data_IF_686830672003
#
_entry.id   IF_686830672003
#
_cell.length_a   1.000
_cell.length_b   1.000
_cell.length_c   1.000
_cell.angle_alpha   90.00
_cell.angle_beta   90.00
_cell.angle_gamma   90.00
#
_symmetry.space_group_name_H-M   'P 1'
#
loop_
_entity.id
_entity.type
_entity.pdbx_description
1 polymer ?
#
# COMPACT_ATOMS: atom_id res chain seq x y z
N UNK A 1 20.51 -28.14 5.95
CA UNK A 1 19.31 -27.54 6.05
C UNK A 1 18.68 -27.24 4.29
N UNK A 2 17.85 -27.18 4.06
CA UNK A 2 17.40 -26.97 2.77
C UNK A 2 17.10 -25.43 2.94
N UNK A 3 17.66 -24.78 1.87
CA UNK A 3 17.81 -23.84 1.42
C UNK A 3 16.53 -23.03 1.96
N UNK A 4 15.82 -21.92 2.35
CA UNK A 4 14.73 -21.67 2.27
C UNK A 4 14.43 -20.90 0.55
N UNK A 5 13.40 -21.36 -0.03
CA UNK A 5 13.17 -20.78 -1.46
C UNK A 5 11.61 -19.73 -1.73
N UNK A 6 10.98 -19.70 -0.79
CA UNK A 6 9.88 -19.57 -0.54
C UNK A 6 9.50 -18.25 -1.04
N UNK A 7 10.48 -17.11 -1.63
CA UNK A 7 10.36 -15.90 -2.10
C UNK A 7 10.71 -15.69 -3.01
N UNK A 8 10.61 -13.95 -3.55
CA UNK A 8 10.77 -13.80 -4.84
C UNK A 8 11.12 -12.40 -4.57
N UNK A 9 12.84 -11.65 -4.30
CA UNK A 9 12.83 -10.64 -4.16
C UNK A 9 14.65 -9.90 -5.16
N UNK A 10 14.46 -9.00 -5.44
CA UNK A 10 15.26 -8.86 -6.33
C UNK A 10 17.20 -9.23 -6.38
N UNK A 11 17.43 -9.13 -5.03
CA UNK A 11 18.33 -9.48 -4.72
C UNK A 11 18.75 -10.27 -3.36
N UNK A 12 18.65 -11.53 -2.81
CA UNK A 12 18.68 -12.51 -1.51
C UNK A 12 19.85 -11.43 -0.58
N UNK A 13 21.28 -11.45 -1.97
CA UNK A 13 22.13 -10.31 -1.17
C UNK A 13 22.75 -9.39 -0.33
N UNK A 14 21.48 -8.35 -0.38
CA UNK A 14 21.06 -7.35 0.25
C UNK A 14 20.67 -7.62 1.78
N UNK A 15 20.37 -9.00 2.20
CA UNK A 15 20.07 -9.16 3.80
C UNK A 15 20.98 -8.33 4.67
N UNK A 16 21.88 -8.30 5.01
CA UNK A 16 22.39 -7.77 5.52
C UNK A 16 22.70 -6.24 5.61
N UNK A 17 22.78 -5.58 4.71
CA UNK A 17 22.16 -3.58 4.42
C UNK A 17 20.82 -3.86 5.10
N UNK A 18 19.86 -4.87 4.79
CA UNK A 18 18.38 -4.57 5.21
C UNK A 18 17.93 -4.44 6.34
N UNK A 19 19.14 -5.73 6.91
CA UNK A 19 19.25 -5.86 8.80
C UNK A 19 19.83 -4.97 9.55
N UNK A 20 20.29 -4.21 8.88
CA UNK A 20 21.52 -2.78 9.97
C UNK A 20 19.67 -1.81 9.67
N UNK A 21 19.61 -1.28 8.19
CA UNK A 21 18.37 -0.31 8.09
C UNK A 21 17.15 -0.46 9.32
N UNK A 22 17.07 -1.90 9.37
CA UNK A 22 15.56 -1.97 10.22
C UNK A 22 16.15 -1.95 11.64
N UNK A 23 17.61 -2.25 11.89
CA UNK A 23 17.92 -2.02 13.55
C UNK A 23 17.79 -0.36 14.16
N UNK A 24 18.27 0.43 12.65
CA UNK A 24 17.91 1.47 12.97
C UNK A 24 16.07 2.15 12.93
N UNK A 25 15.44 1.64 12.09
CA UNK A 25 14.28 2.08 12.30
C UNK A 25 13.25 1.32 13.14
N UNK A 26 14.13 0.73 13.86
CA UNK A 26 13.53 0.01 14.89
C UNK A 26 13.43 0.67 16.17
N UNK A 27 14.41 1.46 16.80
CA UNK A 27 14.81 2.99 17.43
C UNK A 27 13.60 4.36 17.04
N UNK A 28 13.26 4.22 15.39
CA UNK A 28 12.41 5.42 15.43
C UNK A 28 10.92 4.86 15.27
N UNK A 29 10.65 3.45 15.61
CA UNK A 29 9.59 2.67 15.77
C UNK A 29 8.93 2.33 17.40
N UNK A 30 8.83 3.48 18.12
CA UNK A 30 8.53 3.25 18.91
C UNK A 30 7.40 2.05 19.84
N UNK A 31 5.93 3.01 18.86
CA UNK A 31 4.45 2.38 18.87
C UNK A 31 4.69 0.94 18.67
N UNK A 32 5.73 0.21 17.29
CA UNK A 32 5.37 -1.35 17.56
C UNK A 32 6.71 -2.30 18.51
N UNK A 33 7.89 -1.58 18.72
CA UNK A 33 8.62 -1.93 19.68
C UNK A 33 7.78 -2.12 21.25
N UNK A 34 7.33 -1.11 20.99
CA UNK A 34 6.68 -1.06 22.47
C UNK A 34 5.57 -2.72 22.95
N UNK A 35 4.50 -2.19 21.49
CA UNK A 35 3.88 -3.35 21.08
C UNK A 35 4.12 -4.66 21.13
N UNK A 36 5.48 -5.11 20.40
CA UNK A 36 6.06 -6.37 20.75
C UNK A 36 6.21 -6.61 22.12
N UNK A 37 6.69 -5.82 22.76
CA UNK A 37 7.09 -5.79 24.73
C UNK A 37 5.90 -6.11 25.29
N UNK A 38 5.27 -5.57 25.02
CA UNK A 38 3.45 -5.45 26.23
C UNK A 38 2.73 -7.17 25.50
N UNK A 39 2.87 -7.27 23.76
CA UNK A 39 2.11 -8.40 23.72
C UNK A 39 2.84 -9.66 22.94
N UNK A 40 3.90 -9.54 23.31
CA UNK A 40 4.95 -10.51 23.10
C UNK A 40 4.93 -11.70 23.72
N UNK A 41 5.21 -11.88 24.62
CA UNK A 41 4.71 -12.88 25.64
C UNK A 41 3.13 -13.44 25.94
N UNK A 42 2.16 -12.79 25.60
CA UNK A 42 0.68 -13.46 25.04
C UNK A 42 0.31 -14.41 23.83
N UNK A 43 1.28 -13.46 22.90
CA UNK A 43 1.02 -14.40 21.55
C UNK A 43 0.00 -14.16 20.92
N UNK A 44 -0.89 -12.97 21.12
CA UNK A 44 -2.03 -12.77 20.55
C UNK A 44 -2.46 -13.00 19.36
N UNK A 45 -1.53 -13.12 18.21
CA UNK A 45 -1.84 -13.55 16.90
C UNK A 45 -1.62 -14.84 16.66
N UNK A 46 -1.28 -15.49 17.97
CA UNK A 46 -0.75 -17.21 17.46
C UNK A 46 -1.91 -17.60 16.44
N UNK A 47 -1.88 -18.35 15.42
CA UNK A 47 -2.72 -19.11 14.52
C UNK A 47 -3.30 -18.04 13.42
N UNK A 48 -2.90 -17.05 13.70
CA UNK A 48 -3.15 -15.89 12.39
C UNK A 48 -2.51 -16.07 11.05
N UNK A 49 -2.73 -16.11 10.61
CA UNK A 49 -1.84 -16.84 8.73
C UNK A 49 -2.96 -15.11 8.18
N UNK A 50 -1.46 -14.40 7.85
CA UNK A 50 -1.91 -13.05 7.25
C UNK A 50 -0.72 -12.64 5.98
N UNK A 51 -2.13 -12.41 5.11
CA UNK A 51 -1.56 -12.45 3.60
C UNK A 51 -0.88 -10.60 3.81
N UNK A 52 -0.24 -10.32 3.87
CA UNK A 52 0.38 -8.67 3.62
C UNK A 52 -0.06 -7.83 2.26
N UNK A 53 -0.29 -7.07 1.91
CA UNK A 53 -0.34 -6.48 0.43
C UNK A 53 -0.28 -4.72 1.02
N UNK A 54 1.11 -4.73 0.97
CA UNK A 54 1.65 -3.15 1.38
C UNK A 54 2.98 -3.12 1.18
N UNK A 55 3.28 -1.87 0.78
CA UNK A 55 4.26 -1.08 0.02
C UNK A 55 5.57 -2.06 0.83
N UNK A 56 6.57 -2.72 0.54
CA UNK A 56 8.03 -3.72 1.14
C UNK A 56 8.73 -2.48 1.47
N UNK A 57 8.91 -2.15 2.05
CA UNK A 57 9.90 -0.89 2.83
C UNK A 57 10.85 -1.68 4.35
N UNK A 58 11.59 -0.80 4.32
CA UNK A 58 12.17 -0.87 6.11
C UNK A 58 11.14 -1.00 7.10
N UNK A 59 10.28 0.02 6.97
CA UNK A 59 9.03 0.31 7.90
C UNK A 59 7.84 -1.16 7.84
N UNK A 60 7.53 -1.50 6.92
CA UNK A 60 6.95 -2.33 6.69
C UNK A 60 7.76 -3.83 7.20
N UNK A 61 9.26 -3.49 6.66
CA UNK A 61 9.41 -4.92 7.49
C UNK A 61 9.10 -4.96 8.98
N UNK A 62 9.79 -3.64 9.86
CA UNK A 62 9.61 -3.88 11.17
C UNK A 62 7.88 -4.45 11.69
N UNK A 63 7.08 -3.70 10.49
CA UNK A 63 5.74 -4.14 11.20
C UNK A 63 5.21 -5.89 10.72
N UNK A 64 5.96 -6.46 9.42
CA UNK A 64 5.84 -7.70 9.50
C UNK A 64 6.71 -8.21 10.65
N UNK A 65 7.76 -8.46 11.08
CA UNK A 65 8.87 -8.63 12.15
C UNK A 65 7.91 -8.47 13.89
N UNK A 66 6.89 -7.27 13.65
CA UNK A 66 6.36 -7.37 15.17
C UNK A 66 5.16 -8.15 14.76
N UNK A 67 4.61 -8.47 13.69
CA UNK A 67 3.48 -9.71 13.75
C UNK A 67 3.47 -10.94 14.10
N UNK A 68 4.98 -11.40 13.51
CA UNK A 68 5.57 -12.41 13.84
C UNK A 68 5.78 -12.58 15.34
N UNK A 69 6.58 -11.06 15.89
CA UNK A 69 6.99 -11.61 17.30
C UNK A 69 5.75 -11.54 18.51
N UNK A 70 4.07 -11.23 17.76
CA UNK A 70 3.02 -11.51 17.85
C UNK A 70 2.29 -12.53 18.15
N UNK A 71 2.97 -13.49 17.17
CA UNK A 71 2.53 -15.32 17.38
C UNK A 71 2.47 -15.49 15.68
N UNK A 72 2.11 -14.17 14.56
CA UNK A 72 1.26 -14.61 13.39
C UNK A 72 2.43 -15.18 12.67
N UNK A 73 1.99 -16.08 11.32
CA UNK A 73 2.82 -16.60 10.63
C UNK A 73 1.75 -15.29 9.43
N UNK A 74 3.10 -14.86 8.80
CA UNK A 74 3.27 -14.01 7.69
C UNK A 74 3.48 -14.18 6.14
N UNK A 75 2.94 -13.75 5.08
CA UNK A 75 3.12 -13.76 3.54
C UNK A 75 3.12 -12.80 3.06
N UNK A 76 3.97 -11.87 2.67
CA UNK A 76 3.74 -10.76 2.04
C UNK A 76 4.43 -10.41 0.32
N UNK A 77 3.41 -9.16 0.01
CA UNK A 77 3.55 -8.72 -1.30
C UNK A 77 3.73 -6.58 -1.15
N UNK A 78 3.68 -6.20 -1.94
CA UNK A 78 3.90 -4.72 -2.15
C UNK A 78 2.99 -4.49 -2.61
N UNK A 79 1.91 -3.38 -2.71
CA UNK A 79 0.97 -2.97 -3.07
C UNK A 79 1.50 -1.45 -4.04
N UNK A 80 2.43 -1.75 -4.90
CA UNK A 80 2.87 -0.75 -5.69
C UNK A 80 4.15 -1.17 -6.46
N UNK A 81 4.00 -1.35 -8.01
CA UNK A 81 5.44 -1.77 -8.38
C UNK A 81 7.03 -1.17 -8.51
N UNK A 82 6.60 0.25 -7.68
CA UNK A 82 7.78 0.71 -7.51
C UNK A 82 8.54 1.10 -5.91
N UNK A 83 7.72 0.26 -5.14
CA UNK A 83 7.79 1.12 -3.86
C UNK A 83 8.66 0.19 -2.91
N UNK A 84 8.80 -0.96 -3.35
CA UNK A 84 9.47 -1.96 -2.75
C UNK A 84 11.28 -1.58 -2.39
N UNK A 85 11.66 -1.19 -1.49
CA UNK A 85 13.05 -1.29 -1.03
C UNK A 85 13.45 -2.96 -1.07
N UNK A 86 14.41 -2.99 -1.91
CA UNK A 86 14.93 -4.41 -2.24
C UNK A 86 16.06 -5.12 -1.24
N UNK A 87 16.55 -4.00 -0.06
CA UNK A 87 17.42 -4.66 1.08
C UNK A 87 16.05 -5.13 1.92
N UNK A 88 14.81 -4.04 2.43
CA UNK A 88 13.78 -4.94 2.69
C UNK A 88 13.39 -5.81 2.59
N UNK A 89 13.22 -6.47 1.74
CA UNK A 89 12.40 -7.32 1.41
C UNK A 89 13.69 -8.63 1.72
N UNK A 90 14.82 -7.98 1.13
CA UNK A 90 15.69 -9.59 1.53
C UNK A 90 15.98 -9.81 2.38
N UNK A 91 16.00 -8.85 3.61
CA UNK A 91 16.35 -8.89 4.87
C UNK A 91 15.06 -9.67 5.71
N UNK A 92 13.82 -9.59 5.00
CA UNK A 92 12.74 -10.84 5.67
C UNK A 92 12.61 -11.33 4.81
N UNK A 93 13.13 -11.64 3.86
CA UNK A 93 13.11 -13.12 3.13
C UNK A 93 13.85 -14.34 3.97
N UNK A 94 15.58 -13.41 3.42
CA UNK A 94 16.10 -14.25 4.54
C UNK A 94 15.65 -14.40 6.28
N UNK A 95 14.95 -13.85 6.92
CA UNK A 95 14.43 -14.13 7.73
C UNK A 95 13.20 -15.41 8.03
N UNK A 96 12.88 -16.05 7.30
CA UNK A 96 12.74 -17.30 6.52
C UNK A 96 10.71 -16.87 6.52
N UNK A 97 10.35 -15.38 6.09
CA UNK A 97 9.14 -15.12 5.77
C UNK A 97 9.06 -14.70 4.14
N UNK A 98 8.49 -15.64 3.40
CA UNK A 98 8.25 -15.57 2.51
C UNK A 98 7.45 -14.20 1.93
N UNK A 99 8.19 -13.11 1.12
CA UNK A 99 8.20 -12.31 -0.09
C UNK A 99 8.55 -11.48 -0.75
N UNK A 100 7.62 -11.45 -1.73
CA UNK A 100 7.16 -11.87 -3.20
C UNK A 100 6.86 -9.90 -3.84
N UNK A 101 8.46 -9.36 -3.83
CA UNK A 101 8.40 -7.68 -3.96
C UNK A 101 9.52 -8.08 -4.48
N UNK A 102 9.60 -7.15 -5.71
CA UNK A 102 10.85 -6.32 -6.35
C UNK A 102 10.57 -5.01 -6.94
N UNK A 103 11.53 -4.21 -6.45
CA UNK A 103 11.56 -2.11 -7.13
C UNK A 103 11.63 -2.68 -9.21
N UNK A 104 10.44 -2.01 -9.37
CA UNK A 104 10.12 -2.05 -10.78
C UNK A 104 9.98 -3.66 -11.45
N UNK A 105 9.14 -4.39 -10.55
CA UNK A 105 8.23 -5.27 -11.20
C UNK A 105 7.16 -4.97 -12.26
N UNK A 106 6.81 -6.17 -13.16
CA UNK A 106 5.57 -5.60 -14.34
C UNK A 106 4.26 -5.42 -13.62
N UNK A 107 2.93 -5.42 -14.28
CA UNK A 107 2.23 -5.40 -13.50
C UNK A 107 1.48 -6.96 -13.55
N UNK A 108 1.97 -7.82 -14.45
CA UNK A 108 1.45 -9.08 -14.53
C UNK A 108 2.61 -9.69 -13.08
N UNK A 109 4.07 -9.70 -13.09
CA UNK A 109 4.31 -9.89 -11.87
C UNK A 109 3.75 -9.51 -10.52
N UNK A 110 3.10 -8.25 -10.19
CA UNK A 110 2.31 -7.46 -9.44
C UNK A 110 1.71 -8.24 -9.01
N UNK A 111 0.57 -8.43 -9.72
CA UNK A 111 -0.49 -9.45 -9.80
C UNK A 111 -0.50 -11.06 -9.65
N UNK A 112 0.70 -11.78 -10.23
CA UNK A 112 1.15 -13.13 -10.00
C UNK A 112 1.31 -12.80 -7.92
N UNK A 113 2.29 -11.99 -7.76
CA UNK A 113 2.89 -11.64 -6.37
C UNK A 113 1.40 -11.55 -5.72
N UNK A 114 0.55 -10.86 -5.54
CA UNK A 114 -0.34 -10.59 -4.66
C UNK A 114 -1.33 -12.22 -4.61
N UNK A 115 -0.92 -12.61 -5.62
CA UNK A 115 -1.56 -14.33 -5.66
C UNK A 115 -0.61 -15.23 -4.56
N UNK A 116 0.73 -14.91 -4.76
CA UNK A 116 1.27 -15.95 -4.07
C UNK A 116 1.34 -15.74 -2.14
N UNK A 117 0.65 -14.67 -1.99
CA UNK A 117 0.72 -14.27 -0.72
C UNK A 117 -0.97 -14.69 0.13
N UNK A 118 -1.57 -15.53 -0.80
CA UNK A 118 -2.89 -17.05 -0.25
C UNK A 118 -2.03 -17.81 -0.69
N UNK A 119 -1.05 -18.59 -1.48
CA UNK A 119 -0.68 -19.77 -0.97
C UNK A 119 0.73 -20.10 0.10
N UNK A 120 -0.42 -20.95 1.25
CA UNK A 120 0.44 -21.57 2.09
C UNK A 120 1.23 -22.85 1.71
N UNK A 121 2.05 -22.97 1.90
CA UNK A 121 3.27 -24.09 1.72
C UNK A 121 2.25 -25.33 2.47
N UNK A 122 1.77 -25.73 3.36
CA UNK A 122 0.73 -26.48 3.77
C UNK A 122 -0.26 -26.97 3.08
N UNK A 123 -0.88 -26.36 2.05
CA UNK A 123 -2.21 -26.05 1.28
C UNK A 123 -3.31 -25.22 2.24
N UNK A 124 -2.89 -24.99 3.05
CA UNK A 124 -4.17 -24.06 4.00
C UNK A 124 -4.07 -22.70 3.32
N UNK A 125 -5.12 -21.65 3.74
CA UNK A 125 -5.44 -20.61 3.09
C UNK A 125 -4.97 -19.68 4.37
N UNK A 126 -4.55 -18.24 4.03
CA UNK A 126 -4.55 -16.75 5.19
C UNK A 126 -6.11 -17.02 5.34
N UNK A 127 -5.70 -16.23 6.86
CA UNK A 127 -7.06 -15.90 7.89
C UNK A 127 -7.29 -15.11 8.05
N UNK A 128 -6.58 -13.86 7.35
CA UNK A 128 -6.56 -11.90 7.62
C UNK A 128 -5.98 -11.34 6.66
N UNK A 129 -6.43 -10.76 6.39
CA UNK A 129 -5.77 -9.74 4.97
C UNK A 129 -5.25 -8.24 5.81
N UNK A 130 -4.28 -7.73 5.59
CA UNK A 130 -3.40 -6.70 5.94
C UNK A 130 -3.49 -6.26 4.60
N UNK A 131 -4.16 -4.98 4.43
CA UNK A 131 -4.05 -4.38 3.00
C UNK A 131 -3.67 -3.18 2.64
N UNK A 132 -3.61 -2.54 2.10
CA UNK A 132 -2.85 -1.08 1.39
C UNK A 132 -3.58 -0.52 -0.15
N UNK A 133 -4.65 0.11 -0.29
CA UNK A 133 -5.62 0.06 -1.57
C UNK A 133 -6.26 -1.17 -1.78
N UNK A 134 -6.32 -1.71 -1.13
CA UNK A 134 -7.66 -2.80 -1.59
C UNK A 134 -7.58 -3.98 -2.23
N UNK A 135 -6.23 -4.21 -3.00
CA UNK A 135 -5.85 -5.32 -3.86
C UNK A 135 -6.14 -6.43 -3.75
N UNK A 136 -5.58 -7.27 -2.32
CA UNK A 136 -5.11 -8.26 -2.14
C UNK A 136 -6.92 -8.66 -1.41
N UNK A 137 -7.84 -7.15 -1.13
CA UNK A 137 -9.43 -7.57 -1.16
C UNK A 137 -10.27 -7.76 -2.21
N UNK A 138 -9.40 -7.54 -3.22
CA UNK A 138 -10.40 -7.39 -4.43
C UNK A 138 -9.93 -8.54 -5.14
N UNK A 139 -9.43 -9.61 -5.04
CA UNK A 139 -9.14 -10.92 -4.95
C UNK A 139 -10.28 -11.68 -4.11
N UNK A 140 -10.28 -11.44 -2.88
CA UNK A 140 -11.37 -12.27 -2.40
C UNK A 140 -12.68 -11.77 -2.78
N UNK A 141 -13.18 -10.68 -3.37
CA UNK A 141 -14.28 -10.15 -3.89
C UNK A 141 -14.70 -10.25 -5.21
N UNK A 142 -13.80 -10.16 -6.05
CA UNK A 142 -14.04 -10.27 -7.72
C UNK A 142 -13.92 -11.65 -7.97
N UNK A 143 -12.70 -12.38 -7.52
CA UNK A 143 -12.22 -13.57 -7.46
C UNK A 143 -13.55 -14.73 -7.81
N UNK A 144 -14.03 -15.14 -6.39
CA UNK A 144 -15.12 -15.62 -6.57
C UNK A 144 -16.43 -15.49 -7.42
N UNK A 145 -16.74 -13.91 -7.78
CA UNK A 145 -17.81 -13.72 -9.20
C UNK A 145 -17.03 -14.22 -10.50
N UNK A 146 -16.12 -13.83 -10.48
CA UNK A 146 -15.78 -14.42 -11.55
C UNK A 146 -15.25 -15.81 -11.97
N UNK A 147 -15.26 -16.39 -10.52
CA UNK A 147 -15.55 -17.94 -11.15
C UNK A 147 -16.56 -18.81 -11.39
N UNK A 148 -17.55 -18.14 -10.62
CA UNK A 148 -18.99 -17.84 -11.17
C UNK A 148 -19.50 -17.82 -12.71
N UNK A 149 -18.66 -16.47 -13.35
CA UNK A 149 -18.76 -15.37 -14.40
C UNK A 149 -17.93 -14.51 -14.69
N UNK A 150 -16.98 -15.82 -15.74
CA UNK A 150 -15.76 -15.67 -16.36
C UNK A 150 -16.03 -14.05 -17.14
N UNK A 151 -17.32 -13.78 -17.46
CA UNK A 151 -16.95 -12.42 -18.08
C UNK A 151 -17.27 -11.04 -17.59
N UNK A 152 -16.78 -11.12 -16.27
CA UNK A 152 -16.88 -10.14 -15.33
C UNK A 152 -15.26 -9.36 -15.73
N UNK A 153 -14.59 -10.75 -15.82
CA UNK A 153 -13.05 -10.10 -16.14
C UNK A 153 -12.25 -10.39 -17.87
N UNK A 154 -13.47 -9.64 -18.84
CA UNK A 154 -13.25 -10.17 -20.10
C UNK A 154 -12.85 -8.92 -20.90
N UNK A 155 -13.36 -7.79 -19.75
CA UNK A 155 -13.23 -6.35 -20.66
C UNK A 155 -12.49 -5.54 -19.84
N UNK A 156 -11.16 -5.56 -19.59
CA UNK A 156 -10.60 -4.45 -19.01
C UNK A 156 -10.28 -3.25 -19.81
N UNK A 157 -10.37 -2.39 -18.56
CA UNK A 157 -10.55 -0.27 -18.73
C UNK A 157 -8.66 0.33 -18.87
N UNK A 158 -8.03 -0.39 -18.30
CA UNK A 158 -6.98 0.15 -18.39
C UNK A 158 -5.50 -1.19 -18.18
N UNK A 159 -4.60 -1.08 -18.22
CA UNK A 159 -3.80 -1.87 -18.63
C UNK A 159 -3.31 -2.63 -16.92
N UNK A 160 -3.39 -2.05 -15.95
CA UNK A 160 -3.60 -3.04 -14.38
C UNK A 160 -4.88 -3.72 -14.59
N UNK A 161 -5.95 -3.54 -15.32
CA UNK A 161 -7.29 -4.62 -15.40
C UNK A 161 -6.18 -5.89 -16.48
N UNK A 162 -5.91 -5.26 -17.30
CA UNK A 162 -5.48 -6.29 -18.38
C UNK A 162 -4.54 -7.54 -17.90
N UNK A 163 -3.95 -6.92 -16.73
CA UNK A 163 -2.66 -7.75 -16.09
C UNK A 163 -3.52 -8.42 -15.33
N UNK A 164 -3.86 -7.95 -14.24
CA UNK A 164 -5.22 -8.63 -13.20
C UNK A 164 -5.64 -9.87 -14.06
N UNK A 165 -6.84 -9.31 -14.94
CA UNK A 165 -7.72 -10.29 -15.37
C UNK A 165 -7.07 -11.66 -16.11
N UNK A 166 -5.71 -11.15 -16.79
CA UNK A 166 -4.87 -12.62 -17.09
C UNK A 166 -3.85 -13.11 -16.44
N UNK A 167 -3.81 -13.06 -15.31
CA UNK A 167 -3.92 -13.83 -13.78
C UNK A 167 -4.39 -14.10 -13.21
N UNK A 168 -5.77 -13.74 -13.66
CA UNK A 168 -6.93 -14.18 -12.67
C UNK A 168 -7.76 -15.19 -13.52
N UNK A 169 -7.73 -14.88 -15.30
CA UNK A 169 -7.97 -16.48 -16.09
C UNK A 169 -7.13 -17.60 -15.66
N UNK A 170 -5.79 -17.53 -16.06
CA UNK A 170 -4.85 -18.42 -15.68
C UNK A 170 -4.96 -19.41 -14.07
N UNK A 171 -5.17 -18.84 -13.07
CA UNK A 171 -5.72 -19.07 -11.81
C UNK A 171 -6.41 -19.49 -11.79
N UNK A 172 -7.68 -19.53 -12.34
CA UNK A 172 -9.37 -20.11 -12.08
C UNK A 172 -9.11 -21.28 -13.53
N UNK A 173 -8.32 -21.11 -14.63
CA UNK A 173 -8.01 -22.38 -15.55
C UNK A 173 -7.57 -23.38 -14.73
N UNK A 174 -6.47 -22.91 -14.03
CA UNK A 174 -5.39 -23.92 -13.20
C UNK A 174 -5.80 -24.61 -11.80
N UNK A 175 -6.89 -23.67 -11.03
CA UNK A 175 -7.29 -24.26 -9.67
C UNK A 175 -8.56 -23.77 -9.87
N UNK A 176 -9.62 -24.24 -10.43
CA UNK A 176 -11.38 -23.19 -10.16
C UNK A 176 -11.55 -23.95 -8.94
N UNK A 177 -12.36 -22.85 -8.29
CA UNK A 177 -13.10 -23.30 -6.78
C UNK A 177 -11.47 -22.58 -5.71
N UNK A 178 -10.58 -21.94 -6.32
CA UNK A 178 -9.11 -21.44 -5.90
C UNK A 178 -10.35 -19.84 -4.68
N UNK A 179 -10.35 -18.72 -5.70
CA UNK A 179 -10.78 -17.80 -4.93
C UNK A 179 -11.91 -18.05 -4.05
N UNK A 180 -12.79 -18.83 -4.42
CA UNK A 180 -13.78 -18.93 -3.15
C UNK A 180 -13.50 -19.46 -2.23
N UNK A 181 -12.72 -20.59 -2.03
CA UNK A 181 -11.90 -21.16 -1.04
C UNK A 181 -10.90 -20.04 -0.04
N UNK A 182 -10.55 -19.55 -0.72
CA UNK A 182 -9.61 -18.00 0.21
C UNK A 182 -10.38 -17.39 0.39
N UNK A 183 -11.55 -16.96 -0.58
CA UNK A 183 -12.68 -15.72 0.31
C UNK A 183 -12.96 -16.21 1.53
N UNK A 184 -13.53 -17.74 1.84
CA UNK A 184 -14.06 -18.25 2.69
C UNK A 184 -13.56 -18.35 3.82
N UNK A 185 -11.94 -18.39 4.04
CA UNK A 185 -10.89 -18.65 5.25
C UNK A 185 -10.82 -17.22 5.89
N UNK A 186 -10.94 -16.30 4.78
CA UNK A 186 -10.60 -14.74 5.46
C UNK A 186 -11.76 -14.15 6.52
N UNK A 187 -11.25 -13.93 8.05
CA UNK A 187 -11.75 -13.59 9.17
C UNK A 187 -12.07 -11.91 9.10
N UNK A 188 -11.22 -11.86 8.47
CA UNK A 188 -11.60 -10.05 8.29
C UNK A 188 -10.11 -9.32 7.66
N UNK A 189 -10.53 -8.16 7.04
CA UNK A 189 -8.82 -7.11 7.13
C UNK A 189 -8.96 -5.79 7.78
N UNK A 190 -7.72 -5.47 7.61
CA UNK A 190 -7.50 -4.17 8.11
C UNK A 190 -6.70 -3.04 7.18
N UNK A 191 -6.94 -2.16 6.38
CA UNK A 191 -7.00 -1.51 5.18
C UNK A 191 -6.34 -0.06 5.84
N UNK A 192 -5.63 0.29 5.50
CA UNK A 192 -4.52 1.30 5.90
C UNK A 192 -4.76 2.95 4.78
N UNK A 193 -5.33 2.71 3.73
CA UNK A 193 -5.41 3.84 2.79
C UNK A 193 -7.16 4.65 2.48
N UNK A 194 -6.67 5.87 2.40
CA UNK A 194 -8.53 6.45 1.88
C UNK A 194 -8.91 5.95 0.84
N UNK A 195 -8.18 5.36 -0.09
CA UNK A 195 -8.82 4.63 -1.82
C UNK A 195 -8.81 3.41 -1.64
N UNK A 196 -8.53 2.41 -0.68
CA UNK A 196 -9.01 0.60 -0.11
C UNK A 196 -9.97 1.21 0.52
N UNK A 197 -9.71 2.59 2.02
CA UNK A 197 -11.28 2.10 2.90
C UNK A 197 -12.57 3.07 1.56
N UNK A 198 -12.53 3.89 0.34
CA UNK A 198 -13.90 4.12 -0.51
C UNK A 198 -13.86 2.99 -0.81
N UNK A 199 -13.18 2.12 -1.32
CA UNK A 199 -13.89 0.61 -2.05
C UNK A 199 -14.23 -0.36 -1.65
N UNK A 200 -13.88 -0.33 -0.02
CA UNK A 200 -14.40 -1.34 1.22
C UNK A 200 -16.11 -0.89 1.93
N UNK A 201 -16.02 0.51 1.63
CA UNK A 201 -17.13 1.12 1.86
C UNK A 201 -18.19 0.92 0.98
N UNK A 202 -18.07 1.28 -0.33
CA UNK A 202 -18.95 0.77 -1.77
C UNK A 202 -19.00 -0.65 -1.90
N UNK A 203 -18.04 -1.52 -1.51
CA UNK A 203 -18.67 -2.96 -1.26
C UNK A 203 -19.82 -3.01 -0.09
N UNK A 204 -19.23 -2.64 1.05
CA UNK A 204 -20.57 -2.90 2.38
C UNK A 204 -21.84 -2.14 1.86
N UNK A 205 -21.93 -0.90 1.16
CA UNK A 205 -23.27 0.21 0.79
C UNK A 205 -23.87 -1.06 -0.27
N UNK A 206 -23.41 -1.82 -0.79
CA UNK A 206 -24.20 -3.09 -2.18
C UNK A 206 -24.35 -4.31 -1.38
N UNK A 207 -23.52 -4.32 -0.35
CA UNK A 207 -24.00 -5.40 0.36
C UNK A 207 -22.48 -6.76 0.14
N UNK A 208 -21.62 -6.35 -0.65
CA UNK A 208 -20.61 -7.24 -1.25
C UNK A 208 -19.54 -7.91 -0.55
N UNK A 209 -19.15 -6.96 0.72
CA UNK A 209 -18.27 -7.31 1.52
C UNK A 209 -18.37 -8.54 2.29
N UNK A 210 -17.26 -9.35 2.06
CA UNK A 210 -17.89 -10.58 2.77
C UNK A 210 -17.63 -11.19 4.27
N UNK A 211 -16.72 -10.12 4.21
CA UNK A 211 -15.78 -10.12 6.03
C UNK A 211 -16.27 -8.39 6.45
N UNK A 212 -16.06 -8.67 7.82
CA UNK A 212 -15.56 -7.62 8.73
C UNK A 212 -14.13 -6.72 8.07
N UNK A 213 -14.46 -5.66 7.97
CA UNK A 213 -13.17 -4.72 7.55
C UNK A 213 -13.05 -3.56 8.98
N UNK A 214 -11.44 -3.36 9.30
CA UNK A 214 -11.05 -2.24 10.07
C UNK A 214 -10.70 -1.08 8.96
N UNK A 215 -11.34 -0.18 9.12
CA UNK A 215 -10.73 1.08 8.46
C UNK A 215 -9.54 1.79 9.46
N UNK A 216 -8.35 1.63 9.02
CA UNK A 216 -6.97 2.14 9.77
C UNK A 216 -7.01 3.60 9.33
N UNK A 217 -6.89 3.73 8.49
CA UNK A 217 -6.72 5.39 7.35
C UNK A 217 -7.72 6.17 8.35
N UNK A 218 -8.73 6.04 9.05
CA UNK A 218 -9.33 7.09 9.71
C UNK A 218 -8.94 7.40 11.20
N UNK A 219 -8.15 6.56 11.51
CA UNK A 219 -8.04 6.33 13.43
C UNK A 219 -7.02 8.28 13.01
N UNK A 220 -7.61 8.38 14.16
CA UNK A 220 -6.84 10.07 13.99
C UNK A 220 -5.73 10.35 13.98
N UNK A 221 -4.79 8.86 14.31
CA UNK A 221 -2.86 9.06 14.87
C UNK A 221 -2.93 8.31 13.01
N UNK A 222 -3.40 7.91 12.18
CA UNK A 222 -3.06 7.96 10.93
C UNK A 222 -3.23 9.13 10.33
N UNK A 223 -4.82 9.02 9.52
CA UNK A 223 -4.94 10.11 8.75
C UNK A 223 -4.06 11.31 8.88
N UNK A 224 -4.04 12.00 10.27
CA UNK A 224 -3.51 13.63 10.33
C UNK A 224 -2.19 13.72 10.56
N UNK A 225 -1.43 12.35 10.81
CA UNK A 225 -0.03 12.03 11.15
C UNK A 225 0.53 11.77 9.47
N UNK A 226 0.11 10.16 9.07
CA UNK A 226 0.54 9.74 7.95
C UNK A 226 0.62 10.73 6.97
N UNK A 227 -0.52 10.24 6.27
CA UNK A 227 -1.14 11.39 5.25
C UNK A 227 -0.79 12.84 4.66
N UNK A 228 -0.83 13.52 6.14
CA UNK A 228 -0.59 14.84 6.31
C UNK A 228 1.26 14.83 6.22
N UNK A 229 1.90 14.69 7.69
CA UNK A 229 2.85 14.86 7.78
C UNK A 229 3.97 13.74 7.41
N UNK A 230 3.68 12.69 6.99
CA UNK A 230 4.51 11.69 6.24
C UNK A 230 4.60 11.95 4.58
N UNK A 231 3.53 12.46 4.10
CA UNK A 231 4.00 13.22 2.52
C UNK A 231 4.36 15.00 2.78
N UNK A 232 4.56 15.50 3.78
CA UNK A 232 5.06 16.52 3.96
C UNK A 232 6.50 16.33 4.20
N UNK A 233 7.37 15.22 4.66
CA UNK A 233 8.53 15.08 4.42
C UNK A 233 8.78 14.49 3.27
N UNK A 234 8.31 13.26 2.78
CA UNK A 234 8.17 12.30 1.60
C UNK A 234 8.30 13.33 0.24
N UNK A 235 7.44 14.08 -0.12
CA UNK A 235 6.97 14.47 -1.57
C UNK A 235 8.46 14.73 -2.02
N UNK A 236 8.91 16.42 -1.31
CA UNK A 236 10.08 17.23 -1.78
C UNK A 236 11.04 16.02 -1.93
N UNK A 237 11.15 15.09 -0.77
CA UNK A 237 12.25 14.26 -1.16
C UNK A 237 12.37 13.37 -2.25
N UNK A 238 11.12 12.70 -2.46
CA UNK A 238 10.90 12.31 -4.12
C UNK A 238 11.05 12.91 -5.13
N UNK A 239 10.58 14.49 -5.37
CA UNK A 239 11.17 15.17 -6.46
C UNK A 239 12.39 15.27 -6.72
N UNK A 240 13.43 15.67 -5.47
CA UNK A 240 14.54 16.06 -5.21
C UNK A 240 15.25 14.88 -5.74
N UNK A 241 14.99 13.59 -5.02
CA UNK A 241 16.13 12.11 -5.82
C UNK A 241 15.13 12.00 -7.16
N UNK A 242 14.46 12.47 -7.74
CA UNK A 242 13.79 12.01 -9.55
C UNK A 242 14.65 13.23 -10.20
N UNK A 243 14.47 14.41 -9.78
CA UNK A 243 14.98 15.67 -10.73
C UNK A 243 16.13 16.17 -10.46
N UNK A 244 16.67 16.48 -9.27
CA UNK A 244 17.41 17.46 -8.52
C UNK A 244 17.38 18.36 -8.92
N UNK A 245 15.36 19.22 -9.44
CA UNK A 245 15.82 20.31 -9.61
C UNK A 245 15.46 21.01 -8.33
N UNK A 246 15.63 22.94 -8.67
CA UNK A 246 15.63 23.50 -7.65
C UNK A 246 14.53 23.99 -7.31
N UNK A 247 14.10 23.80 -5.83
CA UNK A 247 12.22 23.83 -5.64
C UNK A 247 11.85 25.63 -5.37
N UNK A 248 13.23 26.27 -4.80
CA UNK A 248 12.93 27.70 -4.79
C UNK A 248 12.34 28.75 -5.57
N UNK A 249 11.61 29.57 -6.28
CA UNK A 249 11.43 30.45 -7.02
C UNK A 249 10.34 30.00 -8.26
N UNK A 250 10.09 29.04 -8.28
CA UNK A 250 9.09 27.66 -8.72
C UNK A 250 7.51 27.79 -8.64
N UNK A 251 7.01 27.61 -9.67
CA UNK A 251 5.28 27.28 -9.36
C UNK A 251 4.94 26.04 -9.84
N UNK A 252 4.22 25.68 -8.04
CA UNK A 252 4.33 24.11 -7.92
C UNK A 252 2.42 24.08 -7.81
N UNK A 253 2.09 23.09 -8.66
CA UNK A 253 0.70 23.21 -8.64
C UNK A 253 0.42 21.80 -7.81
N UNK A 254 -0.70 21.89 -6.78
CA UNK A 254 -1.26 20.91 -6.01
C UNK A 254 -2.83 20.72 -6.73
N UNK A 255 -3.12 19.06 -6.83
CA UNK A 255 -4.56 18.91 -7.11
C UNK A 255 -4.91 18.01 -6.24
N UNK A 256 -6.28 18.64 -5.21
CA UNK A 256 -6.45 18.15 -3.89
C UNK A 256 -5.93 18.85 -3.01
N UNK A 257 -6.52 19.27 -1.93
CA UNK A 257 -6.55 19.79 -0.63
C UNK A 257 -6.38 18.94 0.64
N UNK A 258 -6.99 17.70 0.43
CA UNK A 258 -7.31 16.65 1.82
C UNK A 258 -5.98 16.41 2.35
N UNK A 259 -6.08 15.63 3.55
CA UNK A 259 -4.89 15.50 4.29
C UNK A 259 -3.13 15.12 3.36
N UNK A 260 -3.15 14.79 2.09
CA UNK A 260 -2.45 14.60 1.53
C UNK A 260 -1.70 15.78 0.81
N UNK A 261 -2.97 16.44 0.20
CA UNK A 261 -2.88 17.65 -0.33
C UNK A 261 -2.26 18.69 0.44
N UNK A 262 -2.97 18.80 1.69
CA UNK A 262 -2.20 19.45 2.80
C UNK A 262 -0.58 19.67 3.50
N UNK A 263 -0.74 18.13 3.16
CA UNK A 263 1.32 18.04 3.77
C UNK A 263 2.10 18.36 2.34
N UNK A 264 1.59 17.58 1.44
CA UNK A 264 1.98 18.39 -0.27
C UNK A 264 2.43 19.80 -0.38
N UNK A 265 1.38 20.73 -0.44
CA UNK A 265 1.67 22.09 -0.57
C UNK A 265 2.69 22.96 0.87
N UNK A 266 2.18 21.84 2.16
CA UNK A 266 3.22 22.53 2.87
C UNK A 266 4.40 22.54 2.60
N UNK A 267 5.04 21.00 2.17
CA UNK A 267 5.90 20.53 1.74
C UNK A 267 7.03 21.50 0.80
N UNK A 268 6.32 21.37 -0.67
CA UNK A 268 6.62 22.24 -1.56
C UNK A 268 6.68 23.67 -1.06
N UNK A 269 5.83 24.93 -0.38
CA UNK A 269 6.05 25.66 0.58
C UNK A 269 7.39 26.31 1.14
N UNK A 270 7.43 25.26 2.03
CA UNK A 270 8.73 25.04 3.15
C UNK A 270 10.08 24.60 2.19
N UNK A 271 9.84 24.33 0.78
CA UNK A 271 11.26 24.40 0.42
C UNK A 271 11.25 25.52 -0.51
N UNK A 272 10.55 26.72 -0.72
CA UNK A 272 10.44 28.22 -1.17
C UNK A 272 9.92 28.05 -2.70
N UNK A 273 8.74 27.18 -3.25
CA UNK A 273 7.83 27.00 -4.10
C UNK A 273 6.67 28.16 -4.13
N UNK A 274 5.88 28.77 -5.01
CA UNK A 274 4.78 29.49 -5.00
C UNK A 274 3.89 28.11 -5.25
N UNK A 275 3.30 27.41 -4.26
CA UNK A 275 1.89 26.86 -4.22
C UNK A 275 0.74 27.20 -4.49
N UNK A 276 0.47 26.73 -5.69
CA UNK A 276 -1.10 26.86 -6.48
C UNK A 276 -1.98 25.57 -5.92
N UNK A 277 -3.65 25.52 -5.53
CA UNK A 277 -4.24 24.23 -5.23
C UNK A 277 -5.17 24.31 -5.88
N UNK A 278 -5.70 23.03 -6.44
CA UNK A 278 -7.39 22.87 -7.46
C UNK A 278 -8.25 21.77 -6.34
N UNK A 279 -8.99 22.90 -5.71
CA UNK A 279 -9.81 21.85 -5.28
C UNK A 279 -11.42 22.00 -5.79
N UNK A 280 -12.27 21.25 -5.69
CA UNK A 280 -13.75 20.54 -5.75
C UNK A 280 -14.46 20.91 -4.59
N UNK A 281 -13.63 20.79 -3.51
CA UNK A 281 -14.66 20.97 -1.75
C UNK A 281 -13.77 22.41 -1.68
N UNK A 282 -15.40 22.89 -1.87
CA UNK A 282 -15.25 24.27 -1.30
C UNK A 282 -14.86 24.63 0.13
N UNK A 283 -14.52 23.42 1.12
CA UNK A 283 -13.97 23.93 2.58
C UNK A 283 -12.86 23.92 2.28
N UNK A 284 -12.05 23.12 1.74
CA UNK A 284 -11.03 22.49 1.40
C UNK A 284 -10.16 23.52 1.00
N UNK A 285 -11.20 24.09 -0.15
CA UNK A 285 -10.16 25.26 -1.27
C UNK A 285 -10.43 26.49 -0.45
N UNK A 286 -11.24 26.64 0.80
CA UNK A 286 -11.29 27.69 1.21
C UNK A 286 -10.55 27.82 2.68
N UNK A 287 -9.47 27.05 3.36
CA UNK A 287 -8.62 26.14 3.95
C UNK A 287 -7.42 26.51 3.23
N UNK A 288 -7.01 25.81 2.21
CA UNK A 288 -6.14 26.52 1.25
C UNK A 288 -5.41 28.13 0.97
N UNK A 289 -6.79 28.37 1.01
CA UNK A 289 -6.99 30.06 0.58
C UNK A 289 -6.67 30.98 2.04
N UNK A 290 -6.65 30.07 2.94
CA UNK A 290 -6.75 31.19 4.35
C UNK A 290 -4.84 30.48 5.38
N UNK A 291 -4.40 29.70 4.32
CA UNK A 291 -3.05 29.30 3.95
C UNK A 291 -2.29 30.32 3.36
N UNK A 292 -2.61 30.78 2.61
CA UNK A 292 -2.14 32.00 1.86
C UNK A 292 -2.06 31.15 0.10
N UNK A 293 -2.57 30.04 0.13
CA UNK A 293 -2.01 29.32 -1.68
C UNK A 293 -3.29 30.41 -2.48
N UNK A 294 -2.38 30.51 -3.21
CA UNK A 294 -3.76 30.56 -4.67
C UNK A 294 -4.62 29.43 -5.11
N UNK A 295 -5.72 29.19 -5.19
CA UNK A 295 -6.69 28.61 -5.46
C UNK A 295 -7.61 29.00 -6.99
N UNK A 296 -7.21 27.82 -7.62
CA UNK A 296 -7.04 28.41 -9.39
C UNK A 296 -7.28 27.00 -10.20
N UNK A 297 -7.73 26.87 -11.15
CA UNK A 297 -8.09 25.47 -11.99
C UNK A 297 -6.72 25.04 -12.36
N UNK A 298 -6.65 24.11 -12.98
CA UNK A 298 -5.58 23.44 -13.40
C UNK A 298 -5.04 24.12 -15.46
N UNK A 299 -6.43 24.40 -15.96
CA UNK A 299 -6.22 25.01 -17.18
C UNK A 299 -5.86 26.55 -17.12
N UNK A 300 -6.06 27.12 -15.88
CA UNK A 300 -5.43 28.73 -15.42
C UNK A 300 -3.52 28.46 -14.91
N UNK A 301 -3.46 27.71 -14.53
CA UNK A 301 -2.10 27.45 -13.93
C UNK A 301 -0.90 26.15 -15.16
N UNK A 302 -1.68 25.83 -15.94
CA UNK A 302 -0.73 24.69 -16.84
C UNK A 302 0.08 25.96 -17.41
N UNK A 303 -0.23 26.68 -18.23
CA UNK A 303 0.89 27.23 -18.68
C UNK A 303 1.96 27.38 -18.33
N UNK A 304 1.75 27.74 -16.66
CA UNK A 304 3.08 28.24 -15.69
C UNK A 304 3.47 27.76 -14.67
N UNK A 305 2.83 26.75 -14.70
CA UNK A 305 3.38 25.73 -13.13
C UNK A 305 4.76 24.82 -13.77
N UNK A 306 5.68 24.59 -12.81
CA UNK A 306 7.23 24.01 -13.15
C UNK A 306 6.95 22.26 -12.62
N UNK A 307 6.33 22.14 -11.64
CA UNK A 307 5.86 21.14 -11.01
C UNK A 307 4.40 20.56 -10.80
N UNK A 308 3.50 19.44 -11.36
CA UNK A 308 2.55 19.40 -10.65
C UNK A 308 2.60 17.92 -9.64
N UNK A 309 1.73 18.04 -8.93
CA UNK A 309 1.50 16.73 -8.04
C UNK A 309 -0.23 17.00 -7.66
N UNK A 310 -0.76 15.36 -8.09
CA UNK A 310 -2.13 15.58 -7.61
C UNK A 310 -2.11 14.22 -6.17
N UNK A 311 -2.61 14.65 -5.77
CA UNK A 311 -3.34 14.22 -4.39
C UNK A 311 -4.64 14.00 -4.21
N UNK A 312 -5.77 13.93 -5.00
CA UNK A 312 -6.99 13.92 -4.89
C UNK A 312 -7.55 12.08 -4.66
N UNK A 313 -7.14 11.43 -5.29
CA UNK A 313 -7.36 10.19 -4.79
C UNK A 313 -8.42 9.99 -5.97
N UNK A 314 -8.59 10.88 -6.69
CA UNK A 314 -10.28 10.52 -7.63
C UNK A 314 -9.04 9.65 -9.20
N UNK A 315 -9.63 8.99 -10.09
CA UNK A 315 -9.68 8.76 -11.35
C UNK A 315 -9.80 9.87 -12.35
#
# INVERSE_FOLDING_TARGET
>A
MASFTDYIVADIGLADWGRKEIAIAETEMPGLMATRAEYGASKPLKGAKIAGCLHMTIQTAVLIETLKALGADVRWSSCNIFSTQDHAAAAIAAGHTPVFAKKGETLEEYWEYVHKIFEWHDGSTPNMILDDGGDATLLCVLGPKAEKDPTLISKPNNEEEEALYAVMKRRIAMAPGWYAKQAAAIRGVTEETTTGVHRLYQMAERGELPFPAINVNDSVTKSKFDNLYGCRESLVDAIRRGTDVMMAGKVAFVAGYGDVGKGSAASLRQAGCRVVVAEIDPICALQAAMEGYEVATIEDVAPRADIFVTATGNV
#
